data_IF_946401271533
#
_entry.id   IF_946401271533
#
_cell.length_a   1.000
_cell.length_b   1.000
_cell.length_c   1.000
_cell.angle_alpha   90.00
_cell.angle_beta   90.00
_cell.angle_gamma   90.00
#
_symmetry.space_group_name_H-M   'P 1'
#
loop_
_entity.id
_entity.type
_entity.pdbx_description
1 polymer ?
#
# COMPACT_ATOMS: atom_id res chain seq x y z
N UNK A 1 -20.58 -8.52 -36.14
CA UNK A 1 -21.39 -9.70 -36.17
C UNK A 1 -20.71 -10.79 -35.75
N UNK A 2 -19.37 -10.82 -36.25
CA UNK A 2 -18.52 -12.24 -35.83
C UNK A 2 -18.41 -12.30 -34.25
N UNK A 3 -18.33 -11.65 -33.00
CA UNK A 3 -18.29 -11.35 -31.86
C UNK A 3 -19.14 -12.30 -30.96
N UNK A 4 -20.40 -11.60 -31.99
CA UNK A 4 -21.59 -11.41 -30.79
C UNK A 4 -21.88 -13.54 -30.94
N UNK A 5 -21.93 -14.14 -32.33
CA UNK A 5 -21.83 -15.25 -32.98
C UNK A 5 -20.83 -16.28 -32.35
N UNK A 6 -19.81 -15.68 -31.88
CA UNK A 6 -19.16 -16.41 -30.90
C UNK A 6 -18.97 -16.40 -30.14
N UNK A 7 -19.31 -15.86 -29.18
CA UNK A 7 -20.24 -15.59 -27.45
C UNK A 7 -21.13 -16.50 -27.66
N UNK A 8 -22.31 -16.90 -28.62
CA UNK A 8 -23.39 -17.59 -28.59
C UNK A 8 -22.76 -19.10 -28.99
N UNK A 9 -21.84 -19.49 -29.30
CA UNK A 9 -21.10 -20.81 -30.11
C UNK A 9 -20.55 -20.91 -28.32
N UNK A 10 -19.94 -20.16 -27.85
CA UNK A 10 -19.36 -20.77 -26.70
C UNK A 10 -20.26 -21.03 -25.27
N UNK A 11 -21.23 -20.30 -25.16
CA UNK A 11 -22.24 -20.56 -23.68
C UNK A 11 -23.29 -21.79 -24.35
N UNK A 12 -23.36 -22.35 -26.09
CA UNK A 12 -23.98 -23.32 -26.12
C UNK A 12 -23.30 -24.69 -25.75
N UNK A 13 -21.58 -24.81 -26.21
CA UNK A 13 -20.68 -25.45 -25.63
C UNK A 13 -20.32 -25.68 -24.21
N UNK A 14 -20.48 -24.66 -23.52
CA UNK A 14 -20.47 -24.99 -22.18
C UNK A 14 -21.66 -25.37 -21.26
N UNK A 15 -22.85 -25.71 -22.31
CA UNK A 15 -24.41 -26.24 -21.45
C UNK A 15 -24.43 -27.39 -21.96
N UNK A 16 -23.38 -27.94 -23.23
CA UNK A 16 -23.15 -29.43 -23.21
C UNK A 16 -22.09 -29.82 -23.13
N UNK A 17 -21.40 -29.89 -22.30
CA UNK A 17 -20.38 -29.86 -21.66
C UNK A 17 -20.86 -29.89 -20.04
N UNK A 18 -22.00 -28.95 -19.45
CA UNK A 18 -22.65 -29.27 -18.43
C UNK A 18 -23.56 -30.89 -18.61
N UNK A 19 -24.44 -30.92 -19.48
CA UNK A 19 -25.47 -31.85 -19.98
C UNK A 19 -24.42 -32.82 -19.80
N UNK A 20 -23.35 -32.86 -20.65
CA UNK A 20 -22.88 -34.36 -20.80
C UNK A 20 -21.48 -35.12 -19.77
N UNK A 21 -21.54 -33.45 -18.40
CA UNK A 21 -20.97 -34.21 -16.94
C UNK A 21 -22.01 -34.33 -16.01
N UNK A 22 -23.21 -34.26 -16.14
CA UNK A 22 -24.61 -34.75 -15.21
C UNK A 22 -25.19 -36.13 -16.05
N UNK A 23 -24.89 -36.36 -17.12
CA UNK A 23 -25.61 -37.56 -17.73
C UNK A 23 -24.08 -38.78 -17.46
N UNK A 24 -22.58 -38.53 -17.42
CA UNK A 24 -21.98 -39.58 -16.80
C UNK A 24 -21.71 -40.07 -15.65
N UNK A 25 -22.77 -39.50 -14.85
CA UNK A 25 -22.72 -39.85 -13.16
C UNK A 25 -24.01 -41.10 -12.75
N UNK A 26 -24.12 -41.89 -13.98
CA UNK A 26 -25.40 -42.77 -13.84
C UNK A 26 -24.76 -43.64 -14.81
N UNK A 27 -24.50 -44.41 -14.58
CA UNK A 27 -24.45 -46.11 -15.46
C UNK A 27 -23.30 -46.68 -15.43
N UNK A 28 -22.19 -47.46 -14.38
CA UNK A 28 -21.73 -48.51 -14.56
C UNK A 28 -21.17 -48.73 -13.02
N UNK A 29 -21.55 -49.36 -11.71
CA UNK A 29 -21.33 -51.29 -12.66
C UNK A 29 -22.07 -51.90 -11.95
N UNK A 30 -22.88 -52.80 -12.11
CA UNK A 30 -23.20 -54.39 -11.63
C UNK A 30 -23.26 -55.14 -12.45
N UNK A 31 -22.48 -56.40 -12.77
CA UNK A 31 -22.12 -57.26 -13.47
C UNK A 31 -20.71 -57.82 -12.90
N UNK A 32 -20.08 -59.05 -12.18
CA UNK A 32 -20.76 -60.35 -12.10
C UNK A 32 -20.37 -61.04 -10.59
N UNK A 33 -20.81 -62.30 -10.76
CA UNK A 33 -20.01 -63.37 -10.58
C UNK A 33 -21.09 -64.76 -10.62
N UNK A 34 -20.38 -65.57 -11.82
CA UNK A 34 -21.07 -66.97 -12.17
C UNK A 34 -20.29 -67.61 -10.15
N UNK A 35 -21.31 -69.01 -10.30
CA UNK A 35 -20.87 -70.05 -10.79
C UNK A 35 -21.24 -70.92 -10.28
N UNK A 36 -21.62 -72.01 -11.21
CA UNK A 36 -21.56 -73.79 -10.94
C UNK A 36 -22.77 -74.59 -10.67
N UNK A 37 -23.08 -75.08 -11.89
CA UNK A 37 -23.81 -76.85 -11.95
C UNK A 37 -25.18 -77.23 -12.06
N UNK A 38 -25.40 -77.33 -13.13
CA UNK A 38 -25.90 -78.37 -13.52
C UNK A 38 -26.56 -80.34 -13.45
N UNK A 39 -27.14 -80.65 -14.22
CA UNK A 39 -27.74 -81.89 -13.80
C UNK A 39 -28.64 -82.61 -12.86
N UNK A 40 -30.03 -82.72 -13.68
CA UNK A 40 -30.56 -83.83 -14.28
C UNK A 40 -31.42 -84.95 -13.32
N UNK A 41 -32.66 -85.39 -13.77
CA UNK A 41 -33.40 -86.51 -13.88
C UNK A 41 -32.72 -87.66 -12.73
N UNK A 42 -33.19 -88.32 -11.92
CA UNK A 42 -34.27 -89.18 -11.55
C UNK A 42 -35.42 -89.69 -11.47
N UNK A 43 -36.51 -90.39 -12.08
CA UNK A 43 -36.75 -91.99 -12.03
C UNK A 43 -37.83 -92.48 -11.37
N UNK A 44 -38.89 -92.71 -11.23
CA UNK A 44 -39.69 -93.12 -10.48
C UNK A 44 -39.88 -94.84 -11.19
N UNK A 45 -39.95 -95.82 -10.80
CA UNK A 45 -39.38 -97.04 -11.18
C UNK A 45 -39.83 -98.04 -10.06
N UNK A 46 -40.92 -98.47 -9.76
CA UNK A 46 -41.32 -100.12 -9.07
C UNK A 46 -42.42 -100.04 -8.73
N UNK A 47 -43.14 -101.40 -9.55
CA UNK A 47 -42.65 -103.00 -9.59
C UNK A 47 -43.48 -103.57 -9.44
N UNK A 48 -43.82 -105.00 -10.26
CA UNK A 48 -44.48 -106.11 -10.33
C UNK A 48 -43.18 -107.04 -10.64
N UNK A 49 -43.66 -108.36 -10.62
CA UNK A 49 -44.64 -109.41 -10.01
C UNK A 49 -44.65 -110.18 -8.71
N UNK A 50 -45.52 -110.94 -8.81
CA UNK A 50 -45.82 -112.33 -8.71
C UNK A 50 -45.26 -113.28 -7.61
N UNK A 51 -45.73 -114.19 -6.79
CA UNK A 51 -46.86 -115.25 -6.57
C UNK A 51 -46.29 -116.46 -6.01
N UNK A 52 -47.77 -116.97 -5.13
CA UNK A 52 -47.40 -118.09 -4.92
C UNK A 52 -47.29 -118.60 -3.53
N UNK A 53 -48.07 -119.05 -2.53
CA UNK A 53 -48.91 -119.89 -2.22
C UNK A 53 -47.99 -121.26 -1.15
N UNK A 54 -49.07 -121.22 -0.44
CA UNK A 54 -49.17 -122.05 1.05
C UNK A 54 -48.50 -123.76 0.84
N UNK A 55 -48.12 -124.16 2.72
CA UNK A 55 -49.15 -124.83 3.05
C UNK A 55 -49.42 -124.66 4.45
N UNK A 56 -50.17 -124.57 4.89
CA UNK A 56 -50.97 -125.11 6.52
C UNK A 56 -50.19 -125.18 7.63
N UNK A 57 -50.65 -124.27 8.22
CA UNK A 57 -50.05 -124.38 9.88
C UNK A 57 -51.54 -123.39 10.88
N UNK A 58 -51.89 -123.71 12.13
CA UNK A 58 -53.10 -122.89 12.39
C UNK A 58 -53.52 -121.24 12.06
N UNK A 59 -54.79 -121.23 11.49
CA UNK A 59 -54.77 -119.80 11.01
C UNK A 59 -55.46 -118.89 11.96
N UNK A 60 -55.35 -117.54 11.72
CA UNK A 60 -55.98 -116.05 12.42
C UNK A 60 -56.44 -115.72 11.09
N UNK A 61 -58.35 -115.52 11.33
CA UNK A 61 -58.46 -114.50 10.59
C UNK A 61 -58.91 -113.21 10.93
N UNK A 62 -58.50 -112.36 9.77
CA UNK A 62 -58.10 -111.01 10.43
C UNK A 62 -58.82 -110.04 8.92
N UNK A 63 -59.98 -109.35 9.36
CA UNK A 63 -60.73 -108.27 8.28
C UNK A 63 -59.93 -107.54 8.13
N UNK A 64 -59.96 -107.20 6.66
CA UNK A 64 -58.95 -105.95 6.15
C UNK A 64 -60.12 -105.38 5.03
N UNK A 65 -60.97 -103.95 5.67
CA UNK A 65 -60.98 -103.39 4.64
C UNK A 65 -60.28 -102.20 3.75
N UNK A 66 -60.57 -102.70 2.48
CA UNK A 66 -60.18 -102.04 1.09
C UNK A 66 -61.37 -100.98 1.20
N UNK A 67 -60.52 -99.54 1.24
CA UNK A 67 -61.49 -98.49 1.20
C UNK A 67 -60.84 -98.30 -0.74
N UNK A 68 -61.93 -99.10 -1.05
CA UNK A 68 -62.09 -98.64 -2.84
C UNK A 68 -63.11 -98.33 -3.12
N UNK A 69 -63.44 -96.99 -3.68
CA UNK A 69 -64.52 -95.94 -4.04
C UNK A 69 -65.38 -96.28 -4.96
N UNK A 70 -66.26 -97.46 -4.24
CA UNK A 70 -67.45 -98.07 -5.10
C UNK A 70 -68.56 -99.22 -4.48
N UNK A 71 -69.89 -98.56 -4.62
CA UNK A 71 -70.62 -99.57 -3.83
C UNK A 71 -70.84 -100.98 -3.95
N UNK A 72 -69.96 -102.20 -4.19
CA UNK A 72 -70.06 -103.59 -2.97
C UNK A 72 -69.15 -103.70 -2.39
N UNK A 73 -69.27 -103.78 -0.68
CA UNK A 73 -68.96 -104.48 0.14
C UNK A 73 -68.35 -105.71 0.15
N UNK A 74 -67.66 -106.60 -0.63
CA UNK A 74 -66.78 -107.44 -0.55
C UNK A 74 -66.06 -107.52 0.68
N UNK A 75 -66.21 -108.66 1.61
CA UNK A 75 -65.17 -108.66 2.86
C UNK A 75 -64.62 -110.00 2.14
N UNK A 76 -63.63 -110.09 1.61
CA UNK A 76 -62.16 -110.93 1.58
C UNK A 76 -61.88 -110.98 2.90
N UNK A 77 -61.85 -112.30 3.28
CA UNK A 77 -60.99 -112.83 4.34
C UNK A 77 -59.85 -113.80 3.72
N UNK A 78 -58.81 -112.60 3.58
CA UNK A 78 -57.17 -113.05 3.58
C UNK A 78 -56.61 -113.89 4.65
N UNK A 79 -56.51 -115.25 4.80
CA UNK A 79 -55.70 -115.48 5.73
C UNK A 79 -54.46 -115.18 5.93
N UNK A 80 -53.71 -114.63 7.15
CA UNK A 80 -52.20 -114.20 6.85
C UNK A 80 -51.95 -115.21 8.04
N UNK A 81 -50.49 -116.24 7.59
CA UNK A 81 -49.91 -116.83 9.18
C UNK A 81 -49.25 -116.04 10.09
N UNK A 82 -49.25 -116.60 11.56
CA UNK A 82 -48.54 -115.45 12.47
C UNK A 82 -47.37 -115.13 12.10
N UNK A 83 -46.44 -116.38 11.58
CA UNK A 83 -45.27 -115.99 10.91
C UNK A 83 -44.96 -114.72 9.92
N UNK A 84 -46.08 -114.34 9.41
CA UNK A 84 -46.08 -113.26 7.91
C UNK A 84 -46.26 -111.93 8.96
N UNK A 85 -47.23 -112.30 9.42
CA UNK A 85 -47.37 -110.69 10.85
C UNK A 85 -46.31 -110.42 11.96
N UNK A 86 -45.77 -111.51 12.39
CA UNK A 86 -44.30 -111.64 13.55
C UNK A 86 -42.93 -110.86 12.14
N UNK A 87 -43.28 -111.11 10.92
CA UNK A 87 -41.81 -110.67 10.54
C UNK A 87 -42.37 -109.26 9.77
N UNK A 88 -43.82 -108.59 9.25
CA UNK A 88 -43.78 -107.53 9.48
C UNK A 88 -44.05 -106.66 10.59
N UNK A 89 -44.47 -106.71 11.68
CA UNK A 89 -43.96 -106.08 13.07
C UNK A 89 -42.75 -106.05 13.23
N UNK A 90 -41.63 -106.95 12.64
CA UNK A 90 -40.28 -106.67 12.38
C UNK A 90 -39.85 -105.41 11.21
N UNK A 91 -40.08 -106.02 10.87
CA UNK A 91 -40.50 -105.15 9.40
C UNK A 91 -40.34 -103.54 9.48
N UNK A 92 -41.87 -103.23 10.32
CA UNK A 92 -41.93 -102.02 10.89
C UNK A 92 -41.16 -101.54 12.15
N UNK A 93 -40.49 -102.31 12.80
CA UNK A 93 -39.80 -101.95 13.98
C UNK A 93 -38.76 -101.54 13.44
N UNK A 94 -38.13 -102.08 12.11
CA UNK A 94 -36.78 -102.07 11.99
C UNK A 94 -36.73 -100.52 11.00
N UNK A 95 -37.53 -100.39 10.13
CA UNK A 95 -37.95 -99.66 9.09
C UNK A 95 -38.86 -98.29 10.39
N UNK A 96 -38.95 -97.84 11.36
CA UNK A 96 -38.56 -97.15 12.87
C UNK A 96 -37.71 -97.11 13.50
N UNK A 97 -36.99 -97.59 13.79
CA UNK A 97 -35.42 -97.37 13.93
C UNK A 97 -34.31 -96.43 12.98
N UNK A 98 -34.79 -96.78 11.81
CA UNK A 98 -34.27 -96.47 10.63
C UNK A 98 -34.59 -95.33 10.40
N UNK A 99 -36.03 -94.56 10.58
CA UNK A 99 -36.27 -93.47 10.43
C UNK A 99 -36.07 -92.77 11.54
N UNK A 100 -35.56 -93.00 13.05
CA UNK A 100 -36.07 -92.65 14.22
C UNK A 100 -34.21 -91.80 14.19
N UNK A 101 -33.20 -92.97 13.33
CA UNK A 101 -31.68 -92.54 12.95
C UNK A 101 -31.30 -91.74 12.18
N UNK A 102 -32.40 -91.53 11.33
CA UNK A 102 -32.14 -90.24 10.50
C UNK A 102 -32.70 -89.27 10.41
N UNK A 103 -33.67 -89.02 11.49
CA UNK A 103 -34.34 -87.63 12.26
C UNK A 103 -33.17 -87.12 13.14
N UNK A 104 -32.31 -88.13 14.11
CA UNK A 104 -31.81 -87.75 14.73
C UNK A 104 -30.15 -87.09 14.02
N UNK A 105 -30.06 -87.77 13.51
CA UNK A 105 -28.64 -86.93 12.40
C UNK A 105 -29.22 -85.70 11.99
N UNK A 106 -30.24 -85.61 11.38
CA UNK A 106 -30.87 -84.50 10.92
C UNK A 106 -30.83 -83.24 11.84
N UNK A 107 -31.52 -83.92 13.01
CA UNK A 107 -31.02 -82.50 13.97
C UNK A 107 -30.15 -82.13 14.57
N UNK A 108 -29.36 -83.29 14.37
CA UNK A 108 -27.83 -82.51 15.12
C UNK A 108 -27.24 -82.62 13.90
N UNK A 109 -27.37 -82.24 13.02
CA UNK A 109 -26.11 -81.44 11.56
C UNK A 109 -27.00 -80.53 11.57
N UNK A 110 -28.55 -80.01 11.82
CA UNK A 110 -29.50 -78.45 11.56
C UNK A 110 -29.02 -78.09 12.65
N UNK A 111 -28.71 -78.27 14.12
CA UNK A 111 -28.25 -77.74 15.12
C UNK A 111 -26.14 -77.38 15.06
N UNK A 112 -26.10 -78.08 14.63
CA UNK A 112 -24.54 -77.78 14.35
C UNK A 112 -24.45 -76.56 13.00
N UNK A 113 -25.48 -76.44 11.93
CA UNK A 113 -25.89 -75.37 10.77
C UNK A 113 -25.84 -74.41 10.99
N UNK A 114 -27.02 -74.77 12.19
CA UNK A 114 -27.63 -72.93 12.42
C UNK A 114 -26.54 -72.74 13.66
N UNK A 115 -25.82 -73.00 14.09
CA UNK A 115 -24.82 -72.71 15.26
C UNK A 115 -23.10 -71.88 14.39
N UNK A 116 -23.53 -72.20 13.30
CA UNK A 116 -22.09 -72.42 12.15
C UNK A 116 -22.41 -70.87 11.26
N UNK A 117 -23.80 -71.00 10.84
CA UNK A 117 -24.47 -69.95 10.05
C UNK A 117 -24.37 -68.65 11.19
N UNK A 118 -24.88 -68.71 12.10
CA UNK A 118 -24.87 -67.67 13.00
C UNK A 118 -23.60 -66.75 13.37
N UNK A 119 -22.27 -68.06 13.58
CA UNK A 119 -21.51 -67.89 13.78
C UNK A 119 -20.45 -66.43 12.58
N UNK A 120 -20.45 -67.55 11.35
CA UNK A 120 -20.35 -66.71 10.21
C UNK A 120 -21.48 -65.51 10.13
N UNK A 121 -22.44 -65.39 10.40
CA UNK A 121 -23.19 -64.10 9.67
C UNK A 121 -22.35 -63.13 10.91
N UNK A 122 -22.39 -63.22 12.30
CA UNK A 122 -21.59 -62.51 13.18
C UNK A 122 -20.51 -61.96 12.62
N UNK A 123 -19.12 -63.23 12.63
CA UNK A 123 -18.00 -62.73 12.26
C UNK A 123 -18.53 -61.47 10.71
N UNK A 124 -18.97 -62.16 9.75
CA UNK A 124 -19.22 -60.99 8.84
C UNK A 124 -19.61 -59.81 8.87
N UNK A 125 -20.48 -59.84 10.15
CA UNK A 125 -20.80 -58.37 10.97
C UNK A 125 -20.32 -57.69 11.36
N UNK A 126 -18.95 -58.46 12.25
CA UNK A 126 -18.33 -57.70 13.15
C UNK A 126 -17.00 -57.16 11.88
N UNK A 127 -16.51 -58.09 10.63
CA UNK A 127 -15.55 -57.55 9.74
C UNK A 127 -16.11 -56.68 9.05
N UNK A 128 -17.23 -56.50 8.45
CA UNK A 128 -17.63 -55.50 7.29
C UNK A 128 -17.54 -54.17 9.05
N UNK A 129 -17.98 -54.14 10.04
CA UNK A 129 -17.90 -53.28 10.52
C UNK A 129 -16.64 -52.41 11.23
N UNK A 130 -15.50 -53.33 11.42
CA UNK A 130 -14.18 -53.03 11.90
C UNK A 130 -13.52 -52.70 10.81
N UNK A 131 -13.32 -53.77 9.76
CA UNK A 131 -12.43 -53.20 8.56
C UNK A 131 -12.76 -52.00 7.76
N UNK A 132 -14.38 -52.32 7.46
CA UNK A 132 -15.30 -50.64 6.83
C UNK A 132 -14.64 -49.35 7.27
N UNK A 133 -15.19 -49.36 8.97
CA UNK A 133 -14.53 -48.17 9.80
C UNK A 133 -13.29 -48.19 9.99
N UNK A 134 -12.32 -48.70 10.13
CA UNK A 134 -10.86 -48.55 10.07
C UNK A 134 -10.75 -48.05 8.94
N UNK A 135 -11.06 -48.74 7.91
CA UNK A 135 -10.77 -47.95 6.15
C UNK A 135 -11.57 -47.01 6.05
N UNK A 136 -12.13 -46.35 6.92
CA UNK A 136 -13.00 -45.30 6.75
C UNK A 136 -12.34 -44.06 7.64
N UNK A 137 -11.87 -44.48 8.77
CA UNK A 137 -11.07 -43.68 9.97
C UNK A 137 -9.27 -43.45 9.14
N UNK A 138 -9.23 -44.59 8.29
CA UNK A 138 -7.95 -44.36 7.89
C UNK A 138 -7.81 -43.25 6.94
N UNK A 139 -8.81 -43.53 5.92
CA UNK A 139 -8.84 -42.23 4.99
C UNK A 139 -9.38 -41.06 5.40
N UNK A 140 -10.22 -40.88 6.28
CA UNK A 140 -10.46 -39.63 6.76
C UNK A 140 -9.49 -38.73 7.82
N UNK A 141 -8.55 -39.91 8.55
CA UNK A 141 -7.33 -39.20 9.22
C UNK A 141 -6.01 -38.74 8.14
N UNK A 142 -6.13 -39.62 6.84
CA UNK A 142 -5.49 -39.31 5.63
C UNK A 142 -5.50 -38.06 5.00
N UNK A 143 -7.36 -38.26 4.70
CA UNK A 143 -7.62 -36.57 4.39
C UNK A 143 -7.68 -35.42 5.37
N UNK A 144 -7.77 -35.42 6.60
CA UNK A 144 -7.48 -34.34 7.30
C UNK A 144 -5.87 -33.91 7.48
N UNK A 145 -4.95 -34.81 7.69
CA UNK A 145 -3.50 -34.77 7.59
C UNK A 145 -3.34 -33.84 5.91
N UNK A 146 -3.68 -34.71 4.89
CA UNK A 146 -3.95 -33.79 3.89
C UNK A 146 -4.52 -31.95 3.63
N UNK A 147 -5.42 -32.25 4.77
CA UNK A 147 -5.81 -30.78 4.66
C UNK A 147 -5.26 -29.67 5.39
N UNK A 148 -5.44 -30.77 6.61
CA UNK A 148 -3.96 -29.56 7.53
C UNK A 148 -2.51 -28.92 6.38
N UNK A 149 -2.08 -29.84 5.85
CA UNK A 149 -1.10 -29.62 5.07
C UNK A 149 -1.72 -28.87 3.98
N UNK A 150 -2.45 -28.77 3.34
CA UNK A 150 -3.51 -27.37 2.44
C UNK A 150 -3.36 -26.36 3.32
N UNK A 151 -3.81 -26.42 4.65
CA UNK A 151 -3.70 -25.17 5.42
C UNK A 151 -2.49 -24.36 5.73
N UNK A 152 -1.90 -25.07 5.75
CA UNK A 152 0.01 -24.51 6.02
C UNK A 152 0.01 -23.79 4.47
N UNK A 153 0.75 -24.66 3.74
CA UNK A 153 0.69 -24.10 2.24
C UNK A 153 -0.25 -23.05 2.13
N UNK A 154 -1.45 -22.80 2.52
CA UNK A 154 -2.37 -21.63 2.49
C UNK A 154 -1.68 -19.93 3.11
N UNK A 155 -1.63 -20.23 4.20
CA UNK A 155 -1.36 -19.10 5.23
C UNK A 155 0.58 -18.79 4.47
N UNK A 156 1.53 -19.95 4.46
CA UNK A 156 2.90 -20.19 3.52
C UNK A 156 2.10 -18.59 1.86
N UNK A 157 1.72 -19.01 1.64
CA UNK A 157 1.09 -18.33 0.49
C UNK A 157 1.03 -16.45 0.72
N UNK A 158 -0.34 -17.12 1.82
CA UNK A 158 -0.82 -15.19 2.27
C UNK A 158 1.11 -15.00 2.84
N UNK A 159 1.40 -15.37 3.78
CA UNK A 159 2.54 -14.57 3.92
C UNK A 159 3.65 -14.05 2.79
N UNK A 160 4.04 -15.03 1.66
CA UNK A 160 4.41 -14.98 0.62
C UNK A 160 4.26 -13.56 0.29
N UNK A 161 2.40 -13.74 0.00
CA UNK A 161 1.72 -12.02 -0.89
C UNK A 161 2.06 -11.04 0.22
N UNK A 162 1.75 -11.04 1.53
CA UNK A 162 2.56 -10.17 1.77
C UNK A 162 3.38 -9.31 1.93
N UNK A 163 4.40 -10.07 1.88
CA UNK A 163 5.78 -10.00 1.97
C UNK A 163 6.01 -9.30 0.53
N UNK A 164 5.57 -9.92 -0.65
CA UNK A 164 5.85 -9.55 -1.96
C UNK A 164 5.05 -8.07 -2.12
N UNK A 165 4.03 -7.84 -1.70
CA UNK A 165 3.38 -6.63 -1.23
C UNK A 165 4.30 -5.40 -0.86
N UNK A 166 4.70 -5.47 0.23
CA UNK A 166 5.65 -4.99 1.19
C UNK A 166 7.07 -4.74 0.66
N UNK A 167 7.00 -5.67 -0.37
CA UNK A 167 8.88 -4.95 -0.76
C UNK A 167 8.58 -4.45 -2.24
N UNK A 168 7.46 -4.69 -2.90
CA UNK A 168 7.02 -3.88 -3.80
C UNK A 168 6.69 -2.62 -3.50
N UNK A 169 5.73 -2.48 -2.68
CA UNK A 169 5.50 -0.97 -1.45
C UNK A 169 6.87 -0.25 -1.63
N UNK A 170 7.97 -0.82 -0.69
CA UNK A 170 9.23 -0.43 -0.44
C UNK A 170 10.13 -0.14 -1.88
N UNK A 171 10.04 -0.84 -2.79
CA UNK A 171 10.31 -0.61 -4.34
C UNK A 171 9.66 1.01 -5.00
N UNK A 172 8.32 0.95 -4.25
CA UNK A 172 8.07 2.29 -5.27
C UNK A 172 8.32 3.68 -4.86
N UNK A 173 8.58 3.15 -2.91
CA UNK A 173 9.00 4.16 -1.98
C UNK A 173 10.39 5.02 -2.60
N UNK A 174 11.42 3.81 -2.69
CA UNK A 174 12.72 3.31 -3.05
C UNK A 174 13.17 4.88 -4.78
N UNK A 175 11.96 4.03 -5.32
CA UNK A 175 11.83 4.44 -6.97
C UNK A 175 11.09 6.52 -6.66
N UNK A 176 10.66 6.79 -5.64
CA UNK A 176 9.92 8.17 -5.35
C UNK A 176 11.01 8.66 -4.92
N UNK A 177 11.34 8.45 -3.63
CA UNK A 177 13.25 9.28 -3.20
C UNK A 177 14.11 9.21 -4.23
N UNK A 178 14.00 8.23 -5.04
CA UNK A 178 14.96 8.69 -6.04
C UNK A 178 14.75 10.01 -7.49
N UNK A 179 13.48 9.48 -7.67
CA UNK A 179 12.41 10.66 -8.23
C UNK A 179 13.15 12.16 -8.21
N UNK A 180 12.37 12.57 -6.47
CA UNK A 180 12.99 13.57 -6.10
C UNK A 180 14.72 14.21 -5.67
N UNK A 181 15.55 13.04 -5.05
CA UNK A 181 16.38 13.02 -4.96
C UNK A 181 17.22 13.78 -6.32
N UNK A 182 16.47 13.27 -7.25
CA UNK A 182 17.26 13.99 -9.26
C UNK A 182 16.59 15.01 -9.40
N UNK A 183 15.56 15.43 -8.81
CA UNK A 183 14.74 16.99 -9.50
C UNK A 183 15.63 17.92 -8.14
N UNK A 184 15.96 17.37 -6.99
CA UNK A 184 16.62 18.50 -6.25
C UNK A 184 18.09 18.50 -7.03
N UNK A 185 18.58 17.32 -7.41
CA UNK A 185 19.69 17.42 -7.96
C UNK A 185 19.80 18.44 -9.36
N UNK A 186 18.66 18.61 -10.06
CA UNK A 186 18.35 19.06 -11.44
C UNK A 186 18.40 20.70 -10.92
N UNK A 187 17.83 20.87 -9.99
CA UNK A 187 17.49 22.23 -9.28
C UNK A 187 18.93 23.09 -8.64
N UNK A 188 19.32 22.39 -7.89
CA UNK A 188 21.04 22.65 -7.25
C UNK A 188 21.65 22.67 -8.55
N UNK A 189 21.81 21.95 -10.17
CA UNK A 189 22.49 21.83 -10.78
C UNK A 189 22.21 23.82 -11.89
N UNK A 190 21.21 23.93 -11.68
CA UNK A 190 20.46 25.19 -12.02
C UNK A 190 21.10 26.42 -11.44
N UNK A 191 20.86 26.18 -10.10
CA UNK A 191 20.93 26.97 -9.24
C UNK A 191 22.73 27.40 -9.07
N UNK A 192 23.43 26.50 -9.38
CA UNK A 192 25.45 26.43 -9.63
C UNK A 192 25.36 27.23 -11.58
N UNK A 193 24.67 26.76 -11.92
CA UNK A 193 24.69 27.40 -13.66
C UNK A 193 24.72 28.90 -13.16
N UNK A 194 23.26 28.97 -12.83
CA UNK A 194 22.85 30.54 -12.57
C UNK A 194 23.84 31.37 -11.73
N UNK A 195 24.19 31.28 -11.23
CA UNK A 195 25.52 31.70 -9.84
C UNK A 195 26.93 31.69 -10.35
N UNK A 196 27.22 30.58 -11.26
CA UNK A 196 28.29 31.08 -11.97
C UNK A 196 28.06 31.45 -13.39
N UNK A 197 27.07 31.83 -13.77
CA UNK A 197 26.96 32.76 -15.20
C UNK A 197 26.77 34.22 -14.30
N UNK A 198 26.18 34.54 -13.56
CA UNK A 198 25.70 35.91 -12.81
C UNK A 198 27.37 36.34 -12.36
N UNK A 199 28.55 35.03 -11.76
CA UNK A 199 29.64 35.13 -11.73
C UNK A 199 30.43 35.52 -12.51
N UNK A 200 30.13 35.04 -14.09
CA UNK A 200 31.22 35.29 -14.73
C UNK A 200 30.74 36.92 -15.26
N UNK A 201 29.70 37.35 -15.84
CA UNK A 201 28.88 38.54 -16.10
C UNK A 201 29.85 39.37 -15.57
N UNK A 202 29.93 39.43 -13.87
CA UNK A 202 29.99 40.19 -12.73
C UNK A 202 31.73 40.65 -13.42
N UNK A 203 32.21 39.63 -13.49
CA UNK A 203 33.91 39.83 -13.99
C UNK A 203 34.23 40.84 -15.42
N UNK A 204 32.88 39.75 -16.15
CA UNK A 204 33.41 40.44 -17.51
C UNK A 204 32.60 42.45 -17.17
N UNK A 205 31.62 42.72 -17.03
CA UNK A 205 31.59 43.79 -16.76
C UNK A 205 33.00 44.82 -15.95
N UNK A 206 33.28 43.84 -14.45
CA UNK A 206 34.43 44.59 -14.05
C UNK A 206 35.42 44.90 -15.22
N UNK A 207 35.89 44.03 -15.83
CA UNK A 207 36.97 44.08 -16.91
C UNK A 207 36.55 45.27 -17.57
N UNK A 208 35.33 45.36 -18.33
CA UNK A 208 35.10 45.99 -19.19
C UNK A 208 35.43 47.31 -18.93
N UNK A 209 34.81 47.95 -17.18
CA UNK A 209 34.51 49.00 -16.61
C UNK A 209 36.05 49.26 -16.64
N UNK A 210 37.28 48.58 -16.14
CA UNK A 210 38.87 48.77 -16.20
C UNK A 210 39.50 49.29 -17.17
N UNK A 211 39.05 48.47 -18.67
CA UNK A 211 39.32 48.86 -19.99
C UNK A 211 38.96 49.84 -20.32
N UNK A 212 37.85 50.21 -20.26
CA UNK A 212 37.33 51.63 -20.55
C UNK A 212 37.88 53.20 -19.50
N UNK A 213 38.25 52.90 -18.32
CA UNK A 213 39.01 53.63 -17.34
C UNK A 213 40.19 54.07 -18.28
N UNK A 214 40.79 52.59 -18.86
CA UNK A 214 42.58 52.76 -19.24
C UNK A 214 42.02 53.46 -20.55
N UNK A 215 41.01 53.56 -21.27
CA UNK A 215 40.83 53.87 -22.79
C UNK A 215 40.94 55.40 -22.36
N UNK A 216 39.24 55.90 -21.38
CA UNK A 216 39.56 57.50 -21.10
C UNK A 216 40.83 57.91 -20.58
N UNK A 217 41.31 57.52 -19.74
CA UNK A 217 42.70 57.93 -19.66
C UNK A 217 43.60 58.33 -20.37
N UNK A 218 43.73 57.07 -21.10
CA UNK A 218 44.16 57.45 -22.50
C UNK A 218 43.96 58.27 -23.53
N UNK A 219 42.62 58.55 -23.56
CA UNK A 219 42.23 59.74 -24.08
C UNK A 219 42.40 61.24 -23.98
N UNK A 220 42.16 61.15 -22.57
CA UNK A 220 42.37 62.15 -21.94
C UNK A 220 43.79 63.02 -22.04
N UNK A 221 44.72 62.35 -21.85
CA UNK A 221 46.36 62.71 -21.80
C UNK A 221 46.12 62.46 -23.51
N UNK A 222 46.03 61.86 -24.30
CA UNK A 222 46.07 62.77 -25.49
C UNK A 222 45.45 64.16 -26.00
N UNK A 223 44.55 63.86 -25.17
CA UNK A 223 43.87 65.51 -24.99
C UNK A 223 44.69 66.45 -24.21
N UNK A 224 44.82 66.59 -23.61
CA UNK A 224 45.95 67.52 -22.95
C UNK A 224 47.11 67.72 -23.59
N UNK A 225 48.01 66.60 -24.48
CA UNK A 225 49.28 66.99 -24.94
C UNK A 225 48.49 67.70 -26.46
N UNK A 226 47.39 67.44 -26.88
CA UNK A 226 46.80 68.62 -28.26
C UNK A 226 46.92 69.61 -27.92
N UNK A 227 46.30 69.74 -26.70
CA UNK A 227 45.48 71.66 -26.09
C UNK A 227 46.95 72.31 -25.58
N UNK A 228 48.00 71.36 -25.06
CA UNK A 228 49.70 71.89 -24.94
C UNK A 228 50.01 72.66 -26.10
N UNK A 229 50.00 71.66 -27.69
CA UNK A 229 50.61 71.74 -28.54
C UNK A 229 49.96 73.35 -29.01
N UNK A 230 48.64 72.89 -29.09
CA UNK A 230 47.86 74.44 -29.68
C UNK A 230 48.08 75.36 -28.86
N UNK A 231 48.41 75.73 -27.36
CA UNK A 231 48.48 76.67 -26.63
C UNK A 231 50.08 77.21 -26.74
N UNK A 232 50.64 76.52 -27.08
CA UNK A 232 52.22 76.44 -27.42
C UNK A 232 52.43 77.36 -28.61
N UNK A 233 51.19 77.21 -30.15
CA UNK A 233 51.22 77.38 -31.41
C UNK A 233 50.77 79.41 -31.14
N UNK A 234 49.87 79.11 -30.53
CA UNK A 234 48.97 80.32 -30.08
C UNK A 234 49.98 81.58 -29.82
N UNK A 235 50.53 80.72 -28.71
CA UNK A 235 51.72 81.54 -27.84
C UNK A 235 53.03 82.28 -28.83
N UNK A 236 53.21 81.31 -29.72
CA UNK A 236 53.99 81.37 -31.13
C UNK A 236 53.81 82.27 -31.86
N UNK A 237 52.16 82.59 -32.41
CA UNK A 237 52.01 83.54 -33.03
C UNK A 237 51.80 84.54 -32.55
N UNK A 238 51.34 84.84 -31.17
CA UNK A 238 51.21 86.33 -30.25
C UNK A 238 52.71 86.86 -30.42
N UNK A 239 53.53 85.92 -30.30
CA UNK A 239 54.74 86.91 -30.21
C UNK A 239 54.89 87.20 -31.35
N UNK A 240 55.06 86.86 -32.77
CA UNK A 240 55.33 87.44 -33.64
C UNK A 240 54.79 88.58 -34.02
N UNK A 241 53.27 88.29 -33.53
CA UNK A 241 52.40 89.71 -34.08
C UNK A 241 53.36 90.73 -32.97
N UNK A 242 53.33 90.56 -31.82
CA UNK A 242 53.97 91.65 -30.75
C UNK A 242 55.32 92.18 -31.07
N UNK A 243 55.95 91.40 -31.66
CA UNK A 243 57.30 91.74 -32.30
C UNK A 243 57.20 92.70 -33.63
N UNK A 244 56.19 92.50 -34.60
CA UNK A 244 55.81 93.24 -35.30
C UNK A 244 55.10 94.04 -35.31
N UNK A 245 54.28 94.16 -34.17
CA UNK A 245 53.76 95.56 -33.52
C UNK A 245 55.15 96.75 -32.57
N UNK A 246 56.42 96.03 -32.25
CA UNK A 246 56.98 96.75 -31.37
C UNK A 246 57.98 97.43 -32.76
N UNK A 247 57.81 96.69 -33.65
CA UNK A 247 58.69 96.87 -35.45
C UNK A 247 57.92 98.63 -35.60
N UNK A 248 56.55 98.34 -36.03
CA UNK A 248 55.70 99.25 -36.20
C UNK A 248 55.57 100.74 -35.39
N UNK A 249 55.77 100.34 -34.36
CA UNK A 249 55.91 101.49 -33.21
C UNK A 249 57.21 102.34 -33.57
N UNK A 250 58.61 101.37 -33.31
CA UNK A 250 59.53 102.37 -33.49
C UNK A 250 59.98 102.66 -35.24
N UNK A 251 58.67 102.76 -36.33
CA UNK A 251 58.92 103.49 -37.17
C UNK A 251 57.51 104.25 -37.27
N UNK A 252 57.13 104.20 -36.36
CA UNK A 252 55.98 105.51 -36.53
C UNK A 252 56.71 106.51 -35.46
N UNK A 253 57.25 105.95 -34.32
CA UNK A 253 57.71 106.83 -33.63
C UNK A 253 58.99 107.85 -34.00
N UNK A 254 59.52 107.33 -35.50
CA UNK A 254 60.48 108.15 -36.36
C UNK A 254 59.46 108.98 -37.45
N UNK A 255 58.39 108.92 -37.33
CA UNK A 255 57.31 109.65 -38.59
C UNK A 255 56.23 110.27 -38.09
N UNK A 256 56.21 110.39 -36.05
CA UNK A 256 55.15 111.97 -35.87
C UNK A 256 56.22 112.78 -35.38
N UNK A 257 56.71 113.45 -36.92
CA UNK A 257 57.03 114.27 -37.04
C UNK A 257 56.56 115.76 -37.58
N UNK A 258 55.10 115.36 -38.26
CA UNK A 258 54.37 115.55 -39.20
C UNK A 258 53.06 116.03 -38.68
N UNK A 259 52.74 117.18 -38.04
CA UNK A 259 51.64 116.94 -37.52
C UNK A 259 50.16 118.15 -37.63
N UNK A 260 49.77 117.31 -38.62
CA UNK A 260 48.51 118.12 -39.58
C UNK A 260 47.03 116.85 -39.49
N UNK A 261 47.57 116.11 -39.42
CA UNK A 261 46.48 114.57 -39.50
C UNK A 261 45.66 114.33 -38.22
N UNK A 262 46.32 114.75 -36.87
CA UNK A 262 45.50 114.13 -35.92
C UNK A 262 44.17 114.37 -35.28
N UNK A 263 43.72 115.94 -35.50
CA UNK A 263 42.81 116.45 -35.52
C UNK A 263 41.41 115.52 -35.80
N UNK A 264 41.47 115.41 -37.33
CA UNK A 264 40.34 114.76 -37.35
C UNK A 264 40.72 113.05 -37.28
N UNK A 265 41.64 112.01 -37.05
CA UNK A 265 41.83 111.18 -36.62
C UNK A 265 40.67 111.23 -35.25
N UNK A 266 40.97 111.65 -34.47
CA UNK A 266 40.94 111.82 -33.32
C UNK A 266 38.96 111.80 -33.40
N UNK A 267 38.06 113.23 -34.07
CA UNK A 267 37.03 113.09 -34.50
C UNK A 267 36.29 111.66 -34.66
N UNK A 268 37.07 110.96 -35.51
CA UNK A 268 36.34 109.77 -36.37
C UNK A 268 36.76 108.41 -35.22
N UNK A 269 38.11 109.06 -33.96
CA UNK A 269 37.76 107.62 -33.04
C UNK A 269 36.50 107.69 -32.02
N UNK A 270 36.43 109.52 -32.01
CA UNK A 270 35.17 109.60 -30.64
C UNK A 270 33.64 108.92 -31.33
N UNK A 271 33.62 109.01 -32.64
CA UNK A 271 32.20 108.57 -33.32
C UNK A 271 32.78 106.86 -32.90
N UNK A 272 33.28 106.47 -33.71
CA UNK A 272 33.44 104.93 -33.21
C UNK A 272 33.76 104.49 -32.17
N UNK A 273 34.16 104.83 -31.05
CA UNK A 273 33.96 105.15 -29.71
C UNK A 273 32.95 105.03 -29.01
N UNK A 274 31.87 105.85 -29.00
CA UNK A 274 30.95 105.94 -28.84
C UNK A 274 29.61 104.80 -29.79
N UNK A 275 29.83 104.69 -30.50
CA UNK A 275 29.15 103.10 -31.44
C UNK A 275 29.42 101.84 -30.49
N UNK A 276 30.59 101.86 -30.78
CA UNK A 276 31.32 100.69 -29.23
C UNK A 276 30.39 100.53 -28.25
N UNK A 277 30.82 101.38 -27.51
CA UNK A 277 30.04 101.95 -26.06
C UNK A 277 28.73 101.74 -25.96
N UNK A 278 28.02 102.10 -27.25
CA UNK A 278 26.63 101.15 -27.21
C UNK A 278 26.69 100.13 -27.53
N UNK A 279 27.01 99.36 -28.31
CA UNK A 279 26.76 97.74 -28.59
C UNK A 279 27.10 96.83 -27.72
N UNK A 280 28.52 97.42 -26.70
CA UNK A 280 29.28 96.80 -26.33
C UNK A 280 27.92 96.88 -24.47
N UNK A 281 27.15 98.01 -24.18
CA UNK A 281 26.41 98.00 -23.24
C UNK A 281 25.03 96.81 -23.17
N UNK A 282 24.62 97.01 -24.67
CA UNK A 282 23.40 96.38 -25.41
C UNK A 282 23.83 94.69 -25.33
N UNK A 283 24.95 94.05 -25.18
CA UNK A 283 25.44 92.99 -25.23
C UNK A 283 25.57 92.76 -23.65
N UNK A 284 26.02 93.63 -23.33
CA UNK A 284 26.16 93.23 -21.59
C UNK A 284 24.92 93.03 -20.86
N UNK A 285 23.75 94.01 -21.58
CA UNK A 285 22.30 93.89 -20.63
C UNK A 285 22.04 92.66 -21.61
N UNK A 286 22.03 92.40 -22.50
CA UNK A 286 21.57 90.97 -23.41
C UNK A 286 22.19 89.37 -22.30
N UNK A 287 23.51 89.80 -22.22
CA UNK A 287 23.89 88.64 -21.40
C UNK A 287 23.82 88.56 -19.66
N UNK A 288 23.82 89.75 -19.07
CA UNK A 288 23.32 90.07 -17.58
C UNK A 288 21.75 89.54 -17.65
N UNK A 289 21.29 89.59 -18.63
CA UNK A 289 19.05 89.21 -18.55
C UNK A 289 19.59 87.05 -18.85
N UNK A 290 20.43 86.90 -19.39
CA UNK A 290 20.54 85.71 -19.46
C UNK A 290 21.22 84.81 -18.87
N UNK A 291 22.36 85.22 -18.14
CA UNK A 291 22.81 85.08 -16.96
C UNK A 291 21.52 84.56 -16.06
N UNK A 292 21.41 85.93 -15.76
CA UNK A 292 20.09 85.73 -14.57
C UNK A 292 19.24 85.06 -14.34
N UNK A 293 18.46 84.46 -15.57
CA UNK A 293 17.68 83.28 -16.19
C UNK A 293 17.96 82.07 -16.11
N UNK A 294 19.30 82.04 -16.26
CA UNK A 294 20.08 80.57 -16.08
C UNK A 294 20.24 80.35 -14.73
N UNK A 295 20.66 81.07 -13.81
CA UNK A 295 20.86 80.98 -12.50
C UNK A 295 19.70 81.06 -11.84
N UNK A 296 18.46 81.55 -11.96
CA UNK A 296 17.23 81.02 -11.48
C UNK A 296 16.50 79.98 -12.17
N UNK A 297 16.08 78.97 -13.52
CA UNK A 297 16.62 77.85 -13.80
C UNK A 297 17.35 76.95 -12.95
N UNK A 298 19.04 76.83 -12.70
CA UNK A 298 19.44 76.64 -11.88
C UNK A 298 19.04 76.06 -10.67
N UNK A 299 19.06 77.26 -9.73
CA UNK A 299 18.19 77.30 -8.36
C UNK A 299 16.99 76.36 -8.24
N UNK A 300 16.42 76.36 -9.45
CA UNK A 300 14.66 75.52 -8.93
C UNK A 300 15.02 74.16 -9.49
N UNK A 301 15.94 74.13 -10.09
CA UNK A 301 16.65 72.48 -10.46
C UNK A 301 17.39 71.52 -9.44
N UNK A 302 18.09 72.84 -8.22
CA UNK A 302 19.00 72.58 -7.18
C UNK A 302 17.55 72.46 -6.37
N UNK A 303 16.38 72.99 -6.12
CA UNK A 303 15.53 72.65 -5.34
C UNK A 303 14.53 71.39 -5.35
N UNK A 304 14.22 71.05 -6.40
CA UNK A 304 13.94 69.73 -6.99
C UNK A 304 14.95 68.57 -6.66
N UNK A 305 16.23 68.81 -7.16
CA UNK A 305 17.50 67.89 -6.71
C UNK A 305 16.71 67.40 -5.35
N UNK A 306 17.06 68.59 -4.66
CA UNK A 306 16.97 68.32 -2.92
C UNK A 306 15.39 67.76 -2.73
N UNK A 307 14.33 68.20 -3.41
CA UNK A 307 12.88 67.91 -2.67
C UNK A 307 13.51 65.96 -3.06
N UNK A 308 13.71 65.86 -4.64
CA UNK A 308 14.20 64.27 -4.78
C UNK A 308 15.08 63.08 -3.85
N UNK A 309 16.22 64.11 -3.30
CA UNK A 309 16.91 63.17 -2.09
C UNK A 309 15.73 63.08 -1.02
N UNK A 310 15.35 64.15 -0.51
CA UNK A 310 14.45 64.08 0.41
C UNK A 310 13.39 63.40 0.17
N UNK A 311 12.76 62.98 -0.20
CA UNK A 311 11.98 61.76 -1.14
C UNK A 311 12.47 60.12 -0.74
N UNK A 312 13.39 60.64 -1.45
CA UNK A 312 14.57 59.06 -1.59
C UNK A 312 14.48 58.81 -0.26
N UNK A 313 15.34 59.66 0.78
CA UNK A 313 15.47 59.62 1.61
C UNK A 313 14.56 59.17 3.01
N UNK A 314 13.67 59.60 2.84
CA UNK A 314 12.00 58.94 3.40
C UNK A 314 11.69 57.80 2.73
N UNK A 315 11.59 57.20 1.91
CA UNK A 315 11.52 55.99 1.55
C UNK A 315 12.43 54.48 1.59
N UNK A 316 14.04 55.26 1.66
CA UNK A 316 14.72 54.73 2.64
C UNK A 316 14.46 54.24 3.73
N UNK A 317 14.42 55.03 4.32
CA UNK A 317 14.24 55.00 6.40
C UNK A 317 12.95 53.83 6.47
N UNK A 318 11.82 53.80 5.41
CA UNK A 318 10.73 53.51 5.48
C UNK A 318 10.81 51.77 5.06
N UNK A 319 11.77 51.35 4.06
CA UNK A 319 12.33 50.65 3.73
C UNK A 319 13.18 49.45 4.78
N UNK A 320 13.91 50.54 5.28
CA UNK A 320 14.94 50.27 6.86
C UNK A 320 14.22 49.58 7.79
N UNK A 321 12.78 50.43 8.16
CA UNK A 321 11.87 49.73 9.21
C UNK A 321 11.58 48.63 8.70
N UNK A 322 10.76 48.37 7.33
CA UNK A 322 10.26 47.09 6.79
C UNK A 322 11.29 46.47 7.19
N UNK A 323 12.48 46.20 7.44
CA UNK A 323 13.24 45.24 6.71
C UNK A 323 13.53 44.84 8.88
N UNK A 324 13.83 46.26 9.47
CA UNK A 324 13.88 46.01 10.60
C UNK A 324 12.80 44.91 11.78
N UNK A 325 11.39 45.22 11.17
CA UNK A 325 9.83 44.42 10.97
C UNK A 325 10.02 43.28 11.08
N UNK A 326 10.49 42.70 9.60
CA UNK A 326 10.84 41.21 9.23
C UNK A 326 11.91 40.52 9.80
N UNK A 327 12.97 41.61 10.16
CA UNK A 327 13.63 40.44 11.18
C UNK A 327 13.40 40.18 12.27
N UNK A 328 12.68 41.01 13.11
CA UNK A 328 11.86 41.02 14.61
C UNK A 328 10.80 39.64 14.34
N UNK A 329 10.30 39.83 13.37
CA UNK A 329 9.39 38.45 13.13
C UNK A 329 9.69 37.12 12.63
N UNK A 330 10.96 37.34 12.01
CA UNK A 330 11.58 35.63 11.77
C UNK A 330 12.42 35.49 13.25
N UNK A 331 12.79 36.06 14.01
CA UNK A 331 13.17 35.94 15.24
C UNK A 331 11.37 35.34 16.14
N UNK A 332 10.84 35.82 16.09
CA UNK A 332 9.68 35.96 16.95
C UNK A 332 9.27 34.15 16.24
N UNK A 333 8.71 33.77 14.62
CA UNK A 333 8.93 32.89 13.92
C UNK A 333 9.97 31.47 14.41
N UNK A 334 11.24 31.89 14.60
CA UNK A 334 12.03 30.74 15.44
C UNK A 334 12.06 29.87 16.89
N UNK A 335 11.72 31.34 17.30
CA UNK A 335 11.24 31.03 18.93
C UNK A 335 9.98 30.21 19.24
N UNK A 336 8.78 30.25 18.06
CA UNK A 336 7.42 29.22 17.94
C UNK A 336 8.15 28.23 17.72
N UNK A 337 8.82 27.96 16.78
CA UNK A 337 8.93 26.76 15.87
C UNK A 337 10.15 25.70 16.78
N UNK A 338 11.35 26.53 18.26
CA UNK A 338 11.62 25.66 19.10
C UNK A 338 10.59 25.62 20.23
N UNK A 339 9.59 26.43 20.46
CA UNK A 339 8.41 25.93 21.42
C UNK A 339 7.55 24.45 20.54
N UNK A 340 7.13 24.65 19.33
CA UNK A 340 6.58 23.45 18.94
C UNK A 340 7.46 22.21 18.68
N UNK A 341 8.97 22.38 18.31
CA UNK A 341 9.77 21.55 18.48
C UNK A 341 9.96 20.82 19.96
N UNK A 342 9.59 21.58 21.41
CA UNK A 342 9.17 20.96 22.69
C UNK A 342 8.67 20.18 22.72
N UNK A 343 7.16 20.81 22.21
CA UNK A 343 5.63 20.26 22.10
C UNK A 343 5.81 18.46 21.29
N UNK A 344 6.03 18.86 20.44
CA UNK A 344 6.10 17.43 19.50
C UNK A 344 7.06 16.27 20.56
N UNK A 345 8.46 16.94 20.82
CA UNK A 345 8.78 15.93 21.95
C UNK A 345 8.55 15.13 22.93
N UNK A 346 7.83 16.24 23.83
CA UNK A 346 6.69 15.73 25.19
C UNK A 346 5.64 15.14 24.46
N UNK A 347 5.01 15.22 23.19
CA UNK A 347 3.84 14.61 22.39
C UNK A 347 4.66 13.02 22.26
N UNK A 348 5.88 12.87 21.91
CA UNK A 348 6.34 11.55 21.43
C UNK A 348 6.70 10.70 22.59
N UNK A 349 7.20 11.31 24.27
CA UNK A 349 7.32 11.01 25.32
C UNK A 349 6.63 10.22 25.61
N UNK A 350 5.28 10.89 25.90
CA UNK A 350 3.35 10.34 26.11
C UNK A 350 3.08 9.58 25.79
N UNK A 351 3.49 8.98 24.18
CA UNK A 351 2.96 8.32 22.67
C UNK A 351 3.74 6.90 23.32
N UNK A 352 5.52 6.87 23.28
CA UNK A 352 6.02 6.11 23.80
C UNK A 352 5.15 5.44 25.32
N UNK A 353 5.12 6.34 26.63
CA UNK A 353 4.62 5.84 27.53
C UNK A 353 3.15 5.05 27.39
N UNK A 354 1.96 5.63 26.33
CA UNK A 354 0.92 5.13 25.86
C UNK A 354 0.75 3.42 25.41
N UNK A 355 1.95 3.55 24.57
CA UNK A 355 2.14 2.00 23.98
C UNK A 355 2.82 1.44 24.75
N UNK A 356 3.73 1.54 25.95
CA UNK A 356 3.86 0.64 26.93
C UNK A 356 3.09 0.17 27.40
N UNK A 357 2.14 1.31 28.05
CA UNK A 357 0.78 0.89 28.69
C UNK A 357 0.34 0.17 28.20
N UNK A 358 -0.02 -0.40 26.94
CA UNK A 358 -0.81 -0.68 25.78
C UNK A 358 -0.25 -1.98 25.65
N UNK A 359 0.57 -1.89 25.36
CA UNK A 359 1.25 -3.90 25.48
C UNK A 359 1.29 -4.40 26.56
N UNK A 360 1.65 -3.89 28.03
CA UNK A 360 1.43 -4.62 29.19
C UNK A 360 0.09 -4.49 29.46
N UNK A 361 -1.13 -3.51 29.12
CA UNK A 361 -2.59 -4.33 29.32
C UNK A 361 -3.14 -5.68 27.97
N UNK A 362 -2.66 -5.41 26.85
CA UNK A 362 -2.82 -6.61 26.02
C UNK A 362 -1.91 -8.21 26.47
N UNK A 363 -0.23 -7.90 27.27
CA UNK A 363 0.31 -8.76 27.52
C UNK A 363 -0.91 -9.31 28.86
N UNK A 364 -1.24 -8.75 29.82
CA UNK A 364 -2.30 -9.23 31.03
C UNK A 364 -3.85 -9.73 30.52
N UNK A 365 -3.92 -9.23 29.26
CA UNK A 365 -5.36 -9.48 28.69
C UNK A 365 -5.09 -10.81 27.71
N UNK A 366 -3.81 -11.27 27.49
CA UNK A 366 -3.74 -12.54 26.66
C UNK A 366 -3.32 -13.19 28.27
N UNK A 367 -2.93 -12.64 29.16
CA UNK A 367 -2.41 -13.78 30.33
C UNK A 367 -3.92 -14.07 30.92
N UNK A 368 -4.68 -13.52 30.83
CA UNK A 368 -6.20 -13.94 31.78
C UNK A 368 -7.03 -14.23 30.95
N UNK A 369 -7.08 -14.18 29.25
CA UNK A 369 -7.69 -15.50 28.41
C UNK A 369 -7.18 -16.43 28.29
N UNK A 370 -6.21 -16.88 28.94
CA UNK A 370 -5.63 -18.00 28.76
C UNK A 370 -7.09 -19.23 29.97
N UNK A 371 -7.40 -20.54 29.48
CA UNK A 371 -8.55 -20.98 30.34
C UNK A 371 -7.75 -21.62 31.36
N UNK A 372 -8.15 -21.32 32.50
CA UNK A 372 -8.14 -21.71 33.62
C UNK A 372 -8.02 -22.72 33.87
N UNK A 373 -7.10 -23.35 33.28
CA UNK A 373 -6.66 -24.78 33.90
C UNK A 373 -6.12 -24.95 35.29
N UNK A 374 -6.92 -25.27 36.03
CA UNK A 374 -6.87 -26.11 37.67
C UNK A 374 -5.24 -25.45 37.87
N UNK A 375 -4.64 -24.84 38.95
CA UNK A 375 -3.83 -24.69 39.61
C UNK A 375 -4.32 -24.46 41.28
N UNK A 376 -4.48 -25.45 41.74
CA UNK A 376 -4.62 -25.37 42.90
C UNK A 376 -4.47 -24.23 44.13
N UNK A 377 -5.47 -24.16 44.82
CA UNK A 377 -5.73 -23.54 45.98
C UNK A 377 -4.14 -23.31 46.75
N UNK A 378 -3.48 -22.06 46.87
CA UNK A 378 -2.99 -21.99 48.64
C UNK A 378 -3.03 -20.13 48.94
N UNK A 379 -4.50 -20.46 49.78
CA UNK A 379 -4.80 -18.86 50.45
C UNK A 379 -3.23 -18.60 51.63
N UNK A 380 -2.78 -17.35 51.33
CA UNK A 380 -2.84 -16.54 52.44
C UNK A 380 -2.76 -15.71 51.98
N UNK A 381 -4.02 -16.13 53.44
CA UNK A 381 -4.63 -14.95 53.87
C UNK A 381 -3.60 -13.95 54.62
N UNK A 382 -3.43 -12.94 54.16
CA UNK A 382 -2.82 -11.64 55.05
C UNK A 382 -4.19 -10.77 55.75
N UNK A 383 -4.76 -11.47 56.48
CA UNK A 383 -5.97 -10.77 57.18
C UNK A 383 -5.47 -8.98 57.60
N UNK A 384 -6.61 -8.66 56.82
CA UNK A 384 -6.67 -7.15 56.79
C UNK A 384 -7.95 -7.04 57.42
N UNK A 385 -8.23 -6.63 59.40
CA UNK A 385 -9.41 -6.26 59.52
C UNK A 385 -10.39 -5.68 58.95
N UNK A 386 -11.62 -5.51 58.93
CA UNK A 386 -12.80 -4.49 58.19
C UNK A 386 -12.96 -3.97 59.72
N UNK A 387 -12.55 -3.06 60.56
CA UNK A 387 -13.28 -2.07 61.29
C UNK A 387 -13.54 -0.49 60.58
N UNK A 388 -15.33 0.03 60.44
CA UNK A 388 -15.62 0.88 59.64
C UNK A 388 -15.21 2.14 60.08
N UNK A 389 -13.95 2.11 59.96
CA UNK A 389 -13.30 3.68 60.10
C UNK A 389 -13.83 4.95 59.16
N UNK A 390 -14.85 5.62 59.43
CA UNK A 390 -15.01 6.94 59.08
C UNK A 390 -14.33 7.71 58.49
N UNK A 391 -13.24 7.96 57.72
CA UNK A 391 -12.25 8.70 56.92
C UNK A 391 -12.30 9.49 55.73
N UNK A 392 -13.54 10.41 55.24
CA UNK A 392 -12.97 10.89 53.84
C UNK A 392 -12.09 11.23 53.31
N UNK A 393 -11.80 10.58 52.53
CA UNK A 393 -10.58 10.59 51.48
C UNK A 393 -10.46 12.02 50.73
N UNK A 394 -10.17 12.79 51.56
CA UNK A 394 -10.11 13.73 50.70
C UNK A 394 -9.00 14.17 49.70
N UNK A 395 -9.19 14.14 48.31
CA UNK A 395 -8.58 14.27 47.29
C UNK A 395 -7.91 15.20 46.79
N UNK A 396 -6.52 15.42 46.58
CA UNK A 396 -6.25 16.56 45.88
C UNK A 396 -7.32 17.20 44.74
N UNK A 397 -8.19 16.74 44.05
CA UNK A 397 -9.24 17.08 43.29
C UNK A 397 -10.32 17.74 44.13
N UNK A 398 -10.51 17.01 45.02
CA UNK A 398 -11.50 17.87 46.02
C UNK A 398 -11.13 19.27 46.93
N UNK A 399 -9.45 19.07 47.00
CA UNK A 399 -9.11 20.92 47.08
C UNK A 399 -8.78 21.38 46.24
N UNK A 400 -9.43 21.63 44.91
CA UNK A 400 -9.16 21.92 43.54
C UNK A 400 -10.38 22.70 43.71
N UNK A 401 -11.03 21.46 43.86
CA UNK A 401 -12.39 22.55 43.60
C UNK A 401 -12.66 22.95 44.74
N UNK A 402 -12.73 23.04 45.77
CA UNK A 402 -12.83 24.03 47.06
C UNK A 402 -12.06 25.60 46.61
N UNK A 403 -11.25 25.09 45.97
CA UNK A 403 -10.27 26.48 46.24
C UNK A 403 -10.88 27.53 44.33
N UNK A 404 -11.26 26.51 43.54
CA UNK A 404 -12.12 27.14 42.10
C UNK A 404 -13.45 27.37 43.14
N UNK A 405 -14.03 27.29 43.75
CA UNK A 405 -15.12 27.63 44.82
C UNK A 405 -14.99 29.61 45.16
N UNK A 406 -14.22 29.15 45.66
CA UNK A 406 -13.29 30.70 46.66
C UNK A 406 -13.08 31.47 45.67
N UNK A 407 -12.81 31.48 44.52
CA UNK A 407 -12.33 32.54 43.32
C UNK A 407 -13.30 33.30 43.11
N UNK A 408 -15.00 32.97 43.19
CA UNK A 408 -16.00 33.32 42.61
C UNK A 408 -17.29 33.93 43.49
N UNK A 409 -16.78 34.39 44.74
CA UNK A 409 -17.30 35.04 45.57
C UNK A 409 -16.25 35.95 45.85
N UNK A 410 -16.19 37.12 45.04
CA UNK A 410 -15.99 38.90 45.26
C UNK A 410 -15.96 39.51 43.78
#
# INVERSE_FOLDING_TARGET
MSKILLLYYIIIIIDIIIILSLLEGTKLVTRLSESNKSALLIDEANGVPQSSLQPHGPKVYGVVQRTGSDRQQEVMAREWSVSHLQNEMRYIREVRDSLEKVRERMYSQFGGMQQSMQKLTQEIKVKIRTEGMDSFDQMNSSLISANLGLVDLREEVKTLRSTFEKNQEKLRDKENELAQAQAENQMLRLQVESSQEAGTRALHELSAKLQREYEEKLLEQQRKHREEIENLQEKSQLQKKLHTCEQRIRLLELSDTTDSNVVQKYVFLLYLANYALFYTSYCYLFILFRSKQLESEAADLKERIKHLNDMVFCQQRKVKGMIEEVESLRVQVAQKDMFISELLDRIAIVECENNELEDKLKYFMSTQSRPREALDTREVGVDCDLLPSRRGVYTPFMKLMEMTAKINIE
#
